data_IF_450278559470
#
_entry.id   IF_450278559470
#
_cell.length_a   1.000
_cell.length_b   1.000
_cell.length_c   1.000
_cell.angle_alpha   90.00
_cell.angle_beta   90.00
_cell.angle_gamma   90.00
#
_symmetry.space_group_name_H-M   'P 1'
#
loop_
_entity.id
_entity.type
_entity.pdbx_description
1 polymer ?
#
# COMPACT_ATOMS: atom_id res chain seq x y z
N UNK A 1 -12.68 10.44 -18.09
CA UNK A 1 -13.91 10.53 -17.54
C UNK A 1 -13.07 11.01 -15.89
N UNK A 2 -12.56 12.23 -15.32
CA UNK A 2 -12.54 12.07 -14.22
C UNK A 2 -13.31 11.38 -12.72
N UNK A 3 -12.57 11.35 -11.98
CA UNK A 3 -13.58 11.08 -11.06
C UNK A 3 -14.38 11.57 -9.98
N UNK A 4 -13.86 13.37 -10.08
CA UNK A 4 -14.15 14.22 -9.39
C UNK A 4 -15.66 14.35 -9.33
N UNK A 5 -15.98 13.72 -11.31
CA UNK A 5 -17.62 14.18 -11.67
C UNK A 5 -18.20 12.71 -11.25
N UNK A 6 -17.87 11.90 -10.37
CA UNK A 6 -19.13 10.90 -10.48
C UNK A 6 -19.08 11.20 -8.68
N UNK A 7 -18.39 11.87 -7.40
CA UNK A 7 -18.75 12.29 -6.75
C UNK A 7 -19.42 13.87 -6.49
N UNK A 8 -19.02 14.39 -7.29
CA UNK A 8 -20.27 15.75 -7.98
C UNK A 8 -21.85 15.33 -8.42
N UNK A 9 -21.61 14.25 -9.41
CA UNK A 9 -22.76 13.68 -9.64
C UNK A 9 -23.78 13.37 -8.21
N UNK A 10 -23.20 11.97 -7.62
CA UNK A 10 -23.68 12.35 -6.12
C UNK A 10 -23.88 12.78 -5.51
N UNK A 11 -23.23 13.62 -5.19
CA UNK A 11 -23.73 14.72 -4.17
C UNK A 11 -24.94 15.69 -4.98
N UNK A 12 -24.63 16.12 -6.17
CA UNK A 12 -26.23 16.32 -7.00
C UNK A 12 -27.39 16.01 -6.54
N UNK A 13 -27.25 14.33 -6.69
CA UNK A 13 -28.42 13.25 -6.97
C UNK A 13 -29.09 13.30 -5.58
N UNK A 14 -27.84 13.45 -4.53
CA UNK A 14 -28.58 13.40 -3.18
C UNK A 14 -28.98 14.94 -3.15
N UNK A 15 -28.58 16.05 -3.27
CA UNK A 15 -29.19 17.00 -3.19
C UNK A 15 -31.01 17.08 -3.93
N UNK A 16 -30.92 16.87 -5.15
CA UNK A 16 -32.07 16.59 -5.90
C UNK A 16 -33.21 15.74 -5.30
N UNK A 17 -32.46 14.32 -4.91
CA UNK A 17 -33.39 14.02 -4.06
C UNK A 17 -34.09 13.94 -3.03
N UNK A 18 -33.20 15.18 -2.11
CA UNK A 18 -33.92 15.53 -0.97
C UNK A 18 -34.64 16.86 -1.02
N UNK A 19 -34.70 17.67 -1.99
CA UNK A 19 -35.82 18.24 -2.52
C UNK A 19 -37.01 17.83 -2.77
N UNK A 20 -36.67 16.97 -4.04
CA UNK A 20 -38.10 16.40 -4.54
C UNK A 20 -38.99 15.54 -3.23
N UNK A 21 -38.31 14.84 -2.55
CA UNK A 21 -38.95 14.33 -1.14
C UNK A 21 -39.49 14.78 -0.25
N UNK A 22 -38.93 16.35 -0.15
CA UNK A 22 -39.15 17.57 0.81
C UNK A 22 -40.57 18.58 0.34
N UNK A 23 -41.00 18.50 -1.30
CA UNK A 23 -41.68 18.45 -2.11
C UNK A 23 -42.49 18.02 -1.92
N UNK A 24 -42.54 16.77 -2.46
CA UNK A 24 -43.99 15.69 -2.22
C UNK A 24 -44.39 15.30 -0.57
N UNK A 25 -43.65 15.27 -0.26
CA UNK A 25 -44.57 15.18 1.27
C UNK A 25 -45.05 16.33 1.52
N UNK A 26 -44.72 17.69 1.45
CA UNK A 26 -45.59 19.17 1.28
C UNK A 26 -46.91 19.01 0.34
N UNK A 27 -46.15 17.97 -0.82
CA UNK A 27 -47.78 17.97 -1.77
C UNK A 27 -48.74 17.12 -1.06
N UNK A 28 -48.18 15.99 -0.42
CA UNK A 28 -49.20 14.48 0.32
C UNK A 28 -49.66 15.59 1.52
N UNK A 29 -49.35 16.14 1.94
CA UNK A 29 -49.88 16.84 2.76
C UNK A 29 -50.85 17.96 2.82
N UNK A 30 -50.61 18.96 1.77
CA UNK A 30 -51.79 19.64 1.43
C UNK A 30 -53.07 18.84 0.80
N UNK A 31 -52.71 17.83 0.12
CA UNK A 31 -53.86 16.75 -0.72
C UNK A 31 -54.44 16.39 0.67
N UNK A 32 -53.67 15.73 1.83
CA UNK A 32 -54.33 15.03 3.13
C UNK A 32 -55.46 16.42 3.34
N UNK A 33 -55.15 17.28 3.60
CA UNK A 33 -55.71 18.59 4.10
C UNK A 33 -56.91 18.82 2.98
N UNK A 34 -56.55 18.74 2.10
CA UNK A 34 -57.73 19.10 1.02
C UNK A 34 -59.14 17.85 0.99
N UNK A 35 -58.19 16.94 1.08
CA UNK A 35 -59.49 15.46 0.90
C UNK A 35 -60.23 15.69 2.08
N UNK A 36 -59.46 15.78 2.99
CA UNK A 36 -60.26 15.92 4.84
C UNK A 36 -61.13 17.37 4.97
N UNK A 37 -60.98 18.37 4.28
CA UNK A 37 -62.00 19.09 4.17
C UNK A 37 -63.12 18.52 2.78
N UNK A 38 -62.84 17.93 2.30
CA UNK A 38 -63.69 17.14 0.89
C UNK A 38 -64.90 16.36 1.48
N UNK A 39 -64.30 15.37 2.50
CA UNK A 39 -64.45 14.27 3.28
C UNK A 39 -65.90 14.83 4.60
N UNK A 40 -65.37 16.53 4.89
CA UNK A 40 -66.34 16.97 5.92
C UNK A 40 -67.46 17.28 4.89
N UNK A 41 -67.08 18.12 3.70
CA UNK A 41 -68.52 18.61 3.34
C UNK A 41 -69.22 17.64 2.67
N UNK A 42 -68.54 16.50 2.46
CA UNK A 42 -69.56 15.21 1.99
C UNK A 42 -70.44 14.71 2.52
N UNK A 43 -69.60 14.76 4.23
CA UNK A 43 -70.72 14.35 5.05
C UNK A 43 -71.67 15.31 5.14
N UNK A 44 -71.44 17.02 5.45
CA UNK A 44 -72.59 17.52 5.60
C UNK A 44 -73.55 17.70 4.61
N UNK A 45 -73.93 17.15 3.14
CA UNK A 45 -73.95 17.01 2.46
C UNK A 45 -75.24 15.80 2.15
N UNK A 46 -74.73 14.99 3.87
CA UNK A 46 -75.50 13.77 3.58
C UNK A 46 -75.72 12.76 2.70
N UNK A 47 -76.84 12.04 2.31
CA UNK A 47 -77.27 11.25 1.14
C UNK A 47 -76.56 11.75 -0.10
N UNK A 48 -76.83 13.27 -0.94
CA UNK A 48 -76.47 13.09 -1.87
C UNK A 48 -74.80 13.74 -2.05
N UNK A 49 -73.55 13.61 -0.61
CA UNK A 49 -72.54 13.77 -0.80
C UNK A 49 -71.62 12.58 -0.78
N UNK A 50 -72.38 11.26 -0.59
CA UNK A 50 -71.82 10.13 -0.57
C UNK A 50 -70.94 9.60 -1.69
N UNK A 51 -71.03 9.82 -3.30
CA UNK A 51 -70.11 9.72 -4.15
C UNK A 51 -68.75 10.76 -3.77
N UNK A 52 -69.52 11.89 -3.36
CA UNK A 52 -67.50 12.88 -3.31
C UNK A 52 -67.08 12.29 -1.75
N UNK A 53 -67.58 11.77 -1.33
CA UNK A 53 -67.03 10.43 0.31
C UNK A 53 -66.00 10.12 -0.51
N UNK A 54 -66.71 9.14 -1.31
CA UNK A 54 -66.12 8.01 -1.77
C UNK A 54 -64.49 8.73 -2.47
N UNK A 55 -64.46 9.73 -3.29
CA UNK A 55 -63.09 10.25 -4.15
C UNK A 55 -62.30 10.77 -3.22
N UNK A 56 -63.12 11.61 -2.22
CA UNK A 56 -62.35 12.35 -1.07
C UNK A 56 -61.73 10.99 -0.28
N UNK A 57 -62.18 10.11 -0.23
CA UNK A 57 -61.26 8.97 0.65
C UNK A 57 -59.73 8.15 -0.45
N UNK A 58 -60.00 8.20 -1.40
CA UNK A 58 -59.36 7.56 -2.71
C UNK A 58 -58.11 8.86 -2.26
N UNK A 59 -58.47 9.70 -2.68
CA UNK A 59 -57.76 11.00 -2.56
C UNK A 59 -56.60 11.32 -1.93
N UNK A 60 -56.96 11.12 -0.66
CA UNK A 60 -56.28 10.68 1.10
C UNK A 60 -55.55 9.13 1.04
N UNK A 61 -55.71 8.26 0.19
CA UNK A 61 -55.06 7.17 -0.04
C UNK A 61 -54.15 7.39 -0.65
N UNK A 62 -54.34 7.99 -1.68
CA UNK A 62 -53.26 8.39 -2.76
C UNK A 62 -52.22 9.12 -2.21
N UNK A 63 -52.38 10.28 -1.70
CA UNK A 63 -51.94 11.51 -0.55
C UNK A 63 -51.20 10.61 0.71
N UNK A 64 -51.59 9.51 1.01
CA UNK A 64 -50.59 8.78 2.68
C UNK A 64 -49.50 8.08 1.02
N UNK A 65 -50.20 7.12 0.27
CA UNK A 65 -49.14 6.44 -0.31
C UNK A 65 -48.25 7.06 -1.10
N UNK A 66 -48.15 8.57 -1.46
CA UNK A 66 -47.18 9.75 -1.96
C UNK A 66 -46.18 9.98 -0.83
N UNK A 67 -47.03 10.11 0.55
CA UNK A 67 -46.03 10.28 1.69
C UNK A 67 -44.94 8.98 1.58
N UNK A 68 -45.36 7.76 1.43
CA UNK A 68 -44.55 6.50 1.91
C UNK A 68 -43.40 6.50 1.11
N UNK A 69 -44.06 6.28 -0.31
CA UNK A 69 -43.00 7.14 -1.48
C UNK A 69 -42.07 7.91 -1.23
N UNK A 70 -42.33 8.65 -0.59
CA UNK A 70 -41.27 9.78 -0.26
C UNK A 70 -40.18 9.35 0.65
N UNK A 71 -40.88 8.43 1.68
CA UNK A 71 -39.99 7.88 3.33
C UNK A 71 -39.01 6.60 2.08
N UNK A 72 -39.41 6.07 1.51
CA UNK A 72 -38.79 5.20 1.03
C UNK A 72 -37.71 5.44 -0.30
N UNK A 73 -37.77 6.71 -0.66
CA UNK A 73 -36.81 7.21 -1.28
C UNK A 73 -35.87 7.58 -0.74
N UNK A 74 -35.94 8.32 0.60
CA UNK A 74 -35.24 8.70 1.71
C UNK A 74 -34.55 7.34 2.15
N UNK A 75 -34.40 6.25 2.44
CA UNK A 75 -34.31 5.19 2.42
C UNK A 75 -33.24 4.40 1.66
N UNK A 76 -33.73 4.34 0.43
CA UNK A 76 -32.93 4.51 -0.90
C UNK A 76 -31.72 5.17 -0.96
N UNK A 77 -31.91 6.31 -0.64
CA UNK A 77 -30.25 7.15 -0.83
C UNK A 77 -29.28 6.91 0.22
N UNK A 78 -29.94 6.65 1.76
CA UNK A 78 -29.11 5.93 2.17
C UNK A 78 -28.39 4.64 2.19
N UNK A 79 -29.18 3.90 1.76
CA UNK A 79 -28.46 2.81 1.21
C UNK A 79 -27.52 3.01 -0.52
N UNK A 80 -27.64 3.45 -0.79
CA UNK A 80 -26.84 3.89 -1.85
C UNK A 80 -26.00 4.68 -1.26
N UNK A 81 -26.17 5.46 -0.90
CA UNK A 81 -24.89 6.15 0.10
C UNK A 81 -23.79 5.03 0.48
N UNK A 82 -24.19 4.35 1.27
CA UNK A 82 -23.69 3.19 2.55
C UNK A 82 -22.71 2.33 1.40
N UNK A 83 -23.43 2.16 0.27
CA UNK A 83 -22.99 1.58 -0.71
C UNK A 83 -21.72 1.92 -1.11
N UNK A 84 -21.88 3.14 -1.35
CA UNK A 84 -20.63 3.69 -2.58
C UNK A 84 -19.31 4.04 -1.58
N UNK A 85 -19.94 4.38 -0.21
CA UNK A 85 -18.95 4.52 0.90
C UNK A 85 -17.77 3.27 0.73
N UNK A 86 -18.83 2.25 0.82
CA UNK A 86 -17.86 1.32 0.91
C UNK A 86 -17.34 0.35 -0.51
N UNK A 87 -17.93 0.76 -1.10
CA UNK A 87 -16.95 0.85 -2.23
C UNK A 87 -15.81 1.34 -2.51
N UNK A 88 -15.46 2.33 -2.08
CA UNK A 88 -15.12 3.55 -2.22
C UNK A 88 -13.54 2.62 -0.85
N UNK A 89 -13.61 2.07 0.24
CA UNK A 89 -13.50 1.83 1.07
C UNK A 89 -12.77 0.67 0.71
N UNK A 90 -12.97 -0.39 -0.17
CA UNK A 90 -13.10 -1.61 -0.80
C UNK A 90 -11.63 -1.36 -1.57
N UNK A 91 -11.89 -0.59 -2.20
CA UNK A 91 -10.92 0.67 -3.50
C UNK A 91 -9.65 0.84 -3.19
N UNK A 92 -9.43 1.45 -1.97
CA UNK A 92 -8.33 1.57 -1.07
C UNK A 92 -7.74 0.71 -0.39
N UNK A 93 -8.46 -0.45 -0.26
CA UNK A 93 -7.85 -1.67 0.32
C UNK A 93 -7.01 -2.42 -1.19
N UNK A 94 -7.96 -2.50 -2.21
CA UNK A 94 -7.17 -2.84 -2.96
C UNK A 94 -6.03 -2.24 -4.01
N UNK A 95 -6.34 -0.90 -3.84
CA UNK A 95 -5.01 -0.15 -4.10
C UNK A 95 -3.39 -0.30 -3.42
N UNK A 96 -3.90 -0.63 -2.09
CA UNK A 96 -3.02 -1.25 -0.59
C UNK A 96 -2.40 -2.04 -1.39
N UNK A 97 -3.27 -3.35 -1.65
CA UNK A 97 -2.62 -4.73 -1.94
C UNK A 97 -1.73 -4.33 -3.15
N UNK A 98 -2.32 -3.97 -4.13
CA UNK A 98 -1.50 -3.59 -5.74
C UNK A 98 0.15 -3.05 -5.31
N UNK A 99 -0.01 -1.99 -4.40
CA UNK A 99 1.35 -1.20 -3.89
C UNK A 99 2.19 -2.38 -3.26
N UNK A 100 1.93 -3.30 -2.25
CA UNK A 100 2.51 -3.70 -1.10
C UNK A 100 3.24 -5.16 -2.18
N UNK A 101 2.02 -5.34 -3.41
CA UNK A 101 2.61 -6.67 -4.02
C UNK A 101 3.48 -5.86 -5.14
N UNK A 102 3.78 -4.66 -5.62
CA UNK A 102 5.19 -4.12 -6.59
C UNK A 102 6.15 -4.41 -5.79
N UNK A 103 6.20 -4.47 -4.41
CA UNK A 103 7.26 -4.17 -3.64
C UNK A 103 7.85 -5.76 -3.35
N UNK A 104 7.08 -7.10 -2.99
CA UNK A 104 7.13 -8.08 -3.19
C UNK A 104 8.01 -8.26 -4.69
N UNK A 105 7.06 -8.19 -5.84
CA UNK A 105 7.73 -8.68 -6.87
C UNK A 105 9.47 -7.97 -7.86
N UNK A 106 9.59 -6.99 -6.96
CA UNK A 106 10.68 -5.78 -7.57
C UNK A 106 11.52 -6.53 -6.33
N UNK A 107 11.18 -7.28 -5.21
CA UNK A 107 12.58 -7.86 -4.28
C UNK A 107 12.60 -9.08 -4.71
N UNK A 108 11.92 -9.41 -5.12
CA UNK A 108 12.48 -11.42 -5.25
C UNK A 108 13.55 -11.43 -6.74
N UNK A 109 13.26 -10.59 -7.47
CA UNK A 109 14.21 -10.95 -8.49
C UNK A 109 16.04 -10.55 -7.55
N UNK A 110 15.70 -9.58 -6.30
CA UNK A 110 17.64 -9.55 -5.91
C UNK A 110 17.98 -10.78 -5.29
N UNK A 111 16.72 -11.38 -4.58
CA UNK A 111 17.06 -13.19 -4.43
C UNK A 111 18.14 -13.65 -5.53
N UNK A 112 17.59 -13.87 -6.40
CA UNK A 112 18.33 -14.22 -7.34
C UNK A 112 19.61 -13.89 -7.62
N UNK A 113 19.39 -12.29 -7.65
CA UNK A 113 20.85 -11.37 -8.47
C UNK A 113 22.04 -12.10 -7.19
N UNK A 114 21.78 -11.81 -6.10
CA UNK A 114 22.62 -11.96 -5.32
C UNK A 114 23.36 -13.58 -5.32
N UNK A 115 22.45 -14.29 -5.13
CA UNK A 115 23.24 -15.77 -5.48
C UNK A 115 23.90 -15.91 -6.78
N UNK A 116 23.52 -15.37 -8.04
CA UNK A 116 23.99 -15.92 -8.85
C UNK A 116 25.58 -15.25 -9.25
N UNK A 117 25.24 -13.86 -8.40
CA UNK A 117 26.96 -13.09 -8.85
C UNK A 117 28.30 -13.92 -7.80
N UNK A 118 27.27 -14.18 -6.78
CA UNK A 118 28.34 -14.71 -5.53
C UNK A 118 29.26 -15.94 -6.15
N UNK A 119 28.65 -16.31 -7.25
CA UNK A 119 29.67 -17.54 -8.11
C UNK A 119 30.38 -16.64 -8.86
N UNK A 120 30.62 -15.23 -9.34
CA UNK A 120 31.39 -15.22 -10.16
C UNK A 120 32.80 -15.13 -9.76
N UNK A 121 33.83 -15.18 -10.59
CA UNK A 121 35.25 -16.14 -10.64
C UNK A 121 36.09 -15.22 -10.25
N UNK A 122 35.89 -14.26 -10.23
CA UNK A 122 36.39 -12.62 -9.97
C UNK A 122 36.59 -12.50 -8.80
N UNK A 123 35.40 -12.48 -8.36
CA UNK A 123 34.67 -12.14 -6.84
C UNK A 123 35.53 -13.22 -6.00
N UNK A 124 35.05 -14.68 -6.16
CA UNK A 124 35.79 -16.11 -5.59
C UNK A 124 37.43 -15.72 -5.80
N UNK A 125 37.71 -15.72 -6.35
CA UNK A 125 39.09 -15.49 -6.38
C UNK A 125 39.76 -13.61 -5.67
N UNK A 126 39.44 -13.00 -5.84
CA UNK A 126 39.53 -11.96 -4.94
C UNK A 126 39.11 -12.42 -3.51
N UNK A 127 38.54 -13.08 -2.98
CA UNK A 127 38.27 -13.83 -1.34
C UNK A 127 39.46 -14.75 -0.94
N UNK A 128 39.45 -15.62 -1.93
CA UNK A 128 40.88 -16.89 -2.34
C UNK A 128 41.78 -16.48 -2.12
N UNK A 129 42.79 -15.53 -2.78
CA UNK A 129 43.86 -15.25 -2.74
C UNK A 129 44.25 -13.45 -1.64
N UNK A 130 42.61 -12.76 -1.84
CA UNK A 130 43.02 -11.60 -0.76
C UNK A 130 44.19 -10.62 -1.22
N UNK A 131 44.70 -10.64 -2.61
CA UNK A 131 45.44 -9.99 -2.84
C UNK A 131 44.99 -9.08 -3.56
N UNK A 132 46.11 -7.59 -3.56
CA UNK A 132 45.92 -6.59 -4.15
C UNK A 132 45.41 -6.49 -5.71
N UNK A 133 45.70 -6.99 -6.64
CA UNK A 133 45.60 -7.50 -8.03
C UNK A 133 44.31 -7.90 -7.92
N UNK A 134 43.64 -9.21 -7.29
CA UNK A 134 42.59 -9.67 -7.44
C UNK A 134 41.24 -8.96 -6.91
N UNK A 135 41.55 -8.72 -5.74
CA UNK A 135 40.79 -7.84 -4.61
C UNK A 135 40.53 -6.31 -6.19
N UNK A 136 41.24 -5.79 -6.91
CA UNK A 136 40.99 -4.74 -7.90
C UNK A 136 39.92 -5.31 -9.19
N UNK A 137 40.03 -6.48 -9.43
CA UNK A 137 39.55 -7.11 -10.21
C UNK A 137 38.07 -7.59 -9.99
N UNK A 138 38.19 -7.86 -8.82
CA UNK A 138 36.54 -7.88 -8.07
C UNK A 138 36.15 -6.60 -7.78
N UNK A 139 36.67 -6.29 -7.68
CA UNK A 139 35.98 -4.26 -8.31
C UNK A 139 35.06 -3.70 -9.30
N UNK A 140 36.99 -4.16 -10.27
CA UNK A 140 36.26 -3.66 -11.64
C UNK A 140 34.72 -4.64 -11.82
N UNK A 141 34.58 -5.80 -11.83
CA UNK A 141 33.44 -6.91 -11.87
C UNK A 141 32.33 -6.20 -11.19
N UNK A 142 32.16 -5.82 -10.21
CA UNK A 142 31.23 -5.79 -9.20
C UNK A 142 30.54 -3.96 -10.15
N UNK A 143 31.54 -3.11 -10.28
CA UNK A 143 31.37 -2.21 -10.81
C UNK A 143 30.40 -2.13 -12.22
N UNK A 144 31.01 -3.26 -12.78
CA UNK A 144 30.32 -3.35 -14.10
C UNK A 144 28.92 -4.17 -14.02
N UNK A 145 28.67 -4.96 -12.79
CA UNK A 145 27.27 -5.64 -12.90
C UNK A 145 26.35 -3.98 -12.30
N UNK A 146 27.07 -3.45 -11.14
CA UNK A 146 26.26 -2.65 -10.43
C UNK A 146 25.53 -1.31 -12.02
N UNK A 147 26.40 -0.67 -12.73
CA UNK A 147 26.44 0.10 -14.08
C UNK A 147 25.01 -0.63 -15.01
N UNK A 148 24.65 -2.20 -14.94
CA UNK A 148 23.40 -2.32 -15.93
C UNK A 148 22.34 -2.51 -14.89
N UNK A 149 22.58 -1.72 -13.26
CA UNK A 149 20.91 -2.07 -12.49
C UNK A 149 20.90 -1.18 -11.49
N UNK A 150 20.15 -0.18 -12.04
CA UNK A 150 19.70 0.92 -11.40
C UNK A 150 19.25 1.09 -10.58
N UNK A 151 18.66 0.13 -9.74
CA UNK A 151 18.16 0.04 -8.26
C UNK A 151 18.71 -0.43 -7.15
N UNK A 152 20.42 -0.71 -7.37
CA UNK A 152 21.60 -0.53 -6.13
C UNK A 152 22.36 0.76 -6.25
N UNK A 153 22.04 0.72 -4.84
CA UNK A 153 23.38 1.74 -4.37
C UNK A 153 24.84 1.34 -4.64
N UNK A 154 24.90 0.02 -4.12
CA UNK A 154 26.28 -0.39 -4.41
C UNK A 154 26.08 -2.00 -4.39
N UNK A 155 27.02 -2.93 -4.87
CA UNK A 155 27.47 -4.04 -3.85
C UNK A 155 28.90 -4.30 -3.27
N UNK A 156 28.81 -4.63 -2.17
CA UNK A 156 30.22 -5.20 -1.19
C UNK A 156 30.85 -6.58 -1.53
N UNK A 157 32.19 -6.40 -0.94
CA UNK A 157 32.50 -7.83 -1.22
C UNK A 157 33.37 -8.00 0.14
N UNK A 158 32.95 -8.86 1.49
CA UNK A 158 32.96 -8.86 2.59
C UNK A 158 33.88 -10.20 2.59
N UNK A 159 34.89 -9.95 3.38
CA UNK A 159 35.72 -11.05 4.24
C UNK A 159 34.91 -11.97 5.07
N UNK A 160 35.70 -12.87 5.48
CA UNK A 160 34.58 -13.87 6.11
C UNK A 160 34.86 -13.26 7.65
N UNK A 161 35.64 -12.04 7.55
CA UNK A 161 35.67 -11.30 9.28
C UNK A 161 34.73 -10.25 9.32
N UNK A 162 34.23 -9.96 7.96
CA UNK A 162 33.24 -9.05 8.11
C UNK A 162 33.72 -7.84 7.71
N UNK A 163 34.83 -7.68 7.42
CA UNK A 163 35.67 -6.22 6.68
C UNK A 163 34.86 -5.73 5.10
N UNK A 164 34.75 -5.09 4.83
CA UNK A 164 34.75 -4.80 3.38
C UNK A 164 35.50 -4.72 2.53
N UNK A 165 36.09 -5.46 1.04
CA UNK A 165 37.39 -5.69 0.86
C UNK A 165 36.92 -5.06 -0.64
N UNK A 166 35.93 -5.23 -1.05
CA UNK A 166 36.15 -4.55 -2.37
C UNK A 166 34.34 -3.67 -2.70
N UNK A 167 34.02 -2.58 -3.04
CA UNK A 167 32.62 -2.31 -3.28
C UNK A 167 32.72 -1.86 -5.15
N UNK A 168 31.35 -1.76 -5.53
CA UNK A 168 30.67 -1.22 -6.81
C UNK A 168 31.54 0.17 -7.58
N UNK A 169 30.50 0.71 -5.99
CA UNK A 169 31.01 2.43 -6.05
C UNK A 169 32.16 3.14 -5.03
N UNK A 170 33.35 2.74 -4.92
CA UNK A 170 33.91 2.90 -4.51
C UNK A 170 34.34 4.49 -4.25
N UNK A 171 34.05 5.45 -5.61
CA UNK A 171 34.27 7.16 -5.49
C UNK A 171 32.95 7.54 -5.14
N UNK A 172 31.87 7.21 -5.20
CA UNK A 172 31.22 7.42 -4.79
C UNK A 172 30.65 7.40 -3.15
N UNK A 173 31.29 6.24 -1.99
CA UNK A 173 31.05 5.73 -1.12
C UNK A 173 32.17 5.13 -0.68
N UNK A 174 33.68 6.11 -0.83
CA UNK A 174 35.02 6.25 0.08
C UNK A 174 34.48 5.46 1.36
N UNK A 175 33.38 5.32 1.80
CA UNK A 175 33.71 5.31 3.54
C UNK A 175 33.47 3.34 3.23
N UNK A 176 33.01 3.03 2.51
CA UNK A 176 32.43 1.65 2.26
C UNK A 176 33.71 0.82 2.35
N UNK A 177 34.70 0.48 1.87
CA UNK A 177 35.76 -0.21 1.84
C UNK A 177 36.69 -0.20 3.01
N UNK A 178 36.73 -0.75 3.61
CA UNK A 178 37.82 -0.85 4.81
C UNK A 178 36.62 -0.79 6.25
N UNK A 179 35.43 -0.77 5.93
CA UNK A 179 34.42 -0.83 6.69
C UNK A 179 34.09 -2.03 7.43
N UNK A 180 33.89 -2.20 8.31
CA UNK A 180 33.35 -3.96 9.61
C UNK A 180 31.79 -3.56 9.76
N UNK A 181 31.66 -4.90 8.64
CA UNK A 181 29.64 -5.18 8.83
C UNK A 181 29.73 -6.23 9.84
N UNK A 182 30.83 -6.76 10.62
CA UNK A 182 30.73 -8.39 11.33
C UNK A 182 29.51 -8.79 12.15
N UNK A 183 28.87 -7.20 12.41
CA UNK A 183 27.81 -7.16 13.54
C UNK A 183 26.46 -7.11 12.93
N UNK A 184 26.14 -6.84 11.60
CA UNK A 184 25.38 -7.09 10.95
C UNK A 184 24.33 -8.24 11.13
N UNK A 185 22.84 -8.08 10.60
CA UNK A 185 22.22 -9.74 10.63
C UNK A 185 23.04 -10.13 9.70
N UNK A 186 22.48 -9.09 8.72
CA UNK A 186 22.75 -9.76 6.94
C UNK A 186 24.09 -10.92 6.81
N UNK A 187 24.94 -9.73 7.51
CA UNK A 187 26.14 -10.22 7.45
C UNK A 187 26.41 -12.27 8.35
N UNK A 188 25.98 -11.70 9.30
CA UNK A 188 26.05 -13.33 10.05
C UNK A 188 25.36 -14.42 9.73
N UNK A 189 23.98 -13.66 9.12
CA UNK A 189 22.96 -15.01 8.46
C UNK A 189 23.56 -15.66 7.05
N UNK A 190 24.08 -14.30 6.18
CA UNK A 190 24.67 -14.88 4.85
C UNK A 190 25.89 -15.62 5.27
N UNK A 191 26.95 -15.52 6.17
CA UNK A 191 27.74 -16.69 6.50
C UNK A 191 27.25 -17.92 7.27
N UNK A 192 26.08 -17.73 7.75
CA UNK A 192 25.55 -19.16 8.23
C UNK A 192 24.60 -19.86 7.32
N UNK A 193 24.71 -19.41 6.25
CA UNK A 193 24.20 -20.46 5.02
C UNK A 193 24.48 -21.64 5.14
N UNK A 194 24.22 -22.41 4.33
CA UNK A 194 25.05 -23.78 4.13
C UNK A 194 25.09 -24.80 2.63
N UNK A 195 24.37 -23.41 1.88
CA UNK A 195 24.41 -23.74 0.47
C UNK A 195 24.50 -22.62 0.01
N UNK A 196 24.56 -22.49 -1.75
CA UNK A 196 24.88 -21.71 -3.09
C UNK A 196 23.42 -20.87 -3.00
N UNK A 197 22.20 -21.99 -3.29
CA UNK A 197 20.96 -21.26 -3.05
C UNK A 197 20.05 -20.52 -1.99
N UNK A 198 20.70 -20.65 -0.92
CA UNK A 198 20.33 -19.37 0.23
C UNK A 198 21.24 -18.19 0.18
N UNK A 199 20.24 -17.83 0.91
CA UNK A 199 20.28 -15.73 1.16
C UNK A 199 19.86 -15.53 1.97
N UNK A 200 20.19 -14.69 2.91
CA UNK A 200 19.91 -13.32 3.93
C UNK A 200 19.62 -12.00 3.21
N UNK A 201 18.20 -11.89 3.92
CA UNK A 201 17.96 -10.23 3.95
C UNK A 201 17.74 -9.77 5.40
N UNK A 202 18.51 -8.57 4.97
CA UNK A 202 17.70 -7.50 6.28
C UNK A 202 16.60 -6.36 6.09
N UNK A 203 16.14 -6.06 7.45
CA UNK A 203 15.31 -5.19 7.41
C UNK A 203 15.72 -3.72 6.60
N UNK A 204 14.65 -3.00 6.85
CA UNK A 204 14.90 -1.53 6.17
C UNK A 204 15.62 -0.74 7.33
N UNK A 205 16.79 -0.42 6.93
CA UNK A 205 17.18 0.38 7.76
C UNK A 205 18.21 1.69 7.21
N UNK A 206 18.50 2.87 7.92
CA UNK A 206 19.57 4.01 7.29
C UNK A 206 21.29 3.00 7.86
N UNK A 207 21.67 3.15 6.63
CA UNK A 207 22.99 2.71 6.10
C UNK A 207 24.04 4.24 6.69
N UNK A 208 24.86 3.92 7.48
CA UNK A 208 25.57 5.34 7.83
C UNK A 208 26.84 5.24 6.31
N UNK A 209 27.16 4.47 5.89
CA UNK A 209 28.18 3.97 5.47
C UNK A 209 28.08 4.53 3.21
N UNK A 210 26.67 4.64 3.50
CA UNK A 210 26.00 4.85 2.20
C UNK A 210 25.03 6.42 2.53
N UNK A 211 26.09 7.15 2.87
CA UNK A 211 25.02 8.70 3.43
C UNK A 211 23.89 8.75 4.02
N UNK A 212 23.25 7.59 4.82
CA UNK A 212 22.28 7.57 5.64
C UNK A 212 21.41 7.52 5.10
N UNK A 213 21.17 6.68 4.05
CA UNK A 213 20.39 6.46 3.01
C UNK A 213 19.66 5.28 3.47
N UNK A 214 17.65 5.24 3.65
CA UNK A 214 17.43 3.81 3.61
C UNK A 214 17.50 2.54 2.29
N UNK A 215 18.06 1.52 3.13
CA UNK A 215 18.61 0.19 2.54
C UNK A 215 17.74 -0.88 3.05
N UNK A 216 17.75 -1.37 1.66
CA UNK A 216 17.45 -3.03 1.75
C UNK A 216 18.57 -3.94 1.70
N UNK A 217 19.43 -4.26 2.15
CA UNK A 217 20.56 -5.79 2.08
C UNK A 217 20.48 -7.09 1.66
N UNK A 218 20.62 -7.53 0.23
CA UNK A 218 20.39 -8.66 0.14
C UNK A 218 21.73 -9.31 0.06
N UNK A 219 22.02 -10.58 0.68
CA UNK A 219 23.13 -11.02 1.27
C UNK A 219 23.34 -12.71 1.37
N UNK A 220 24.38 -13.21 0.24
CA UNK A 220 24.62 -14.60 0.46
C UNK A 220 26.19 -15.05 0.53
N UNK A 221 26.41 -16.04 1.27
CA UNK A 221 27.91 -16.36 1.60
C UNK A 221 28.54 -16.68 -0.05
N UNK A 222 29.82 -16.28 -0.65
CA UNK A 222 30.63 -16.56 -1.38
C UNK A 222 30.93 -17.77 -0.81
N UNK A 223 31.69 -19.01 -1.57
CA UNK A 223 32.00 -19.93 -1.87
C UNK A 223 33.11 -20.48 -2.34
N UNK A 224 33.83 -21.33 -1.80
CA UNK A 224 35.29 -21.80 -2.44
C UNK A 224 34.77 -22.17 -3.64
N UNK A 225 35.61 -21.80 -4.45
CA UNK A 225 35.94 -22.75 -5.56
C UNK A 225 34.51 -22.45 -6.90
N UNK A 226 33.15 -21.68 -6.34
CA UNK A 226 32.14 -21.53 -6.67
C UNK A 226 31.23 -22.28 -6.61
N UNK A 227 31.38 -23.61 -5.58
CA UNK A 227 30.67 -24.94 -5.58
C UNK A 227 29.71 -24.46 -4.24
N UNK A 228 28.55 -25.03 -4.86
CA UNK A 228 27.13 -24.91 -4.53
C UNK A 228 27.50 -25.68 -3.02
N UNK A 229 28.42 -26.18 -2.25
CA UNK A 229 28.80 -27.15 -1.12
C UNK A 229 29.67 -26.40 -0.77
N UNK A 230 30.75 -25.48 -0.82
CA UNK A 230 31.89 -25.28 -0.62
C UNK A 230 31.95 -24.17 0.14
N UNK A 231 32.70 -24.08 1.15
CA UNK A 231 33.52 -23.46 2.46
C UNK A 231 32.70 -21.97 1.86
N UNK A 232 32.44 -21.29 2.94
CA UNK A 232 32.17 -20.14 3.17
C UNK A 232 33.38 -19.47 2.92
N UNK A 233 33.63 -18.10 2.39
CA UNK A 233 34.96 -17.63 2.16
C UNK A 233 34.92 -15.83 2.73
N UNK A 234 33.45 -15.40 2.48
CA UNK A 234 32.95 -14.61 2.65
C UNK A 234 31.75 -14.30 2.43
N UNK A 235 31.24 -12.90 2.18
CA UNK A 235 29.73 -12.26 1.73
C UNK A 235 29.81 -11.39 0.95
N UNK A 236 28.77 -11.63 -0.24
CA UNK A 236 28.24 -11.08 -1.22
C UNK A 236 26.90 -9.99 -0.45
N UNK A 237 27.52 -8.59 -1.01
CA UNK A 237 26.57 -7.79 0.11
C UNK A 237 25.57 -7.19 -1.37
N UNK A 238 24.37 -6.83 -1.44
CA UNK A 238 23.49 -6.27 -2.69
C UNK A 238 22.59 -5.02 -1.73
N UNK A 239 23.41 -3.79 -1.64
CA UNK A 239 22.55 -2.70 -1.01
C UNK A 239 21.75 -2.39 -2.00
N UNK A 240 20.33 -2.71 -1.73
CA UNK A 240 19.21 -1.85 -2.56
C UNK A 240 18.75 -0.22 -2.07
N UNK A 241 18.72 0.27 -3.00
CA UNK A 241 18.01 1.64 -2.85
C UNK A 241 16.63 1.81 -2.21
N UNK A 242 16.80 1.29 -1.06
CA UNK A 242 15.16 1.31 -0.70
C UNK A 242 14.40 2.82 -0.83
N UNK A 243 15.10 3.61 -0.50
CA UNK A 243 14.59 4.75 -0.37
C UNK A 243 14.04 5.67 -1.94
N UNK A 244 14.27 5.23 -2.81
CA UNK A 244 14.08 5.85 -3.96
C UNK A 244 13.18 4.98 -4.50
N UNK A 245 12.98 3.65 -4.65
CA UNK A 245 12.23 2.70 -5.06
C UNK A 245 10.98 2.64 -4.24
N UNK A 246 10.92 2.74 -2.97
CA UNK A 246 9.35 2.56 -2.25
C UNK A 246 9.19 4.30 -2.65
N UNK A 247 10.12 5.17 -2.48
CA UNK A 247 9.45 6.76 -2.74
C UNK A 247 8.33 6.82 -4.28
N UNK A 248 8.96 6.02 -5.22
CA UNK A 248 8.72 5.63 -6.34
C UNK A 248 7.09 5.26 -6.71
N UNK A 249 7.15 4.06 -5.55
CA UNK A 249 5.68 3.32 -5.48
C UNK A 249 4.54 4.21 -4.58
N UNK A 250 4.93 4.48 -3.60
CA UNK A 250 3.93 5.64 -2.63
C UNK A 250 3.66 7.02 -2.86
N UNK A 251 4.61 7.50 -4.22
CA UNK A 251 3.92 8.43 -4.72
C UNK A 251 3.51 8.49 -6.45
N UNK A 252 4.26 7.51 -7.34
CA UNK A 252 3.92 7.96 -8.52
C UNK A 252 3.10 6.37 -8.90
N UNK A 253 3.35 5.36 -8.64
CA UNK A 253 2.81 3.96 -8.93
C UNK A 253 1.20 4.26 -8.18
N UNK A 254 0.83 5.18 -7.31
CA UNK A 254 -0.82 5.09 -6.94
C UNK A 254 -1.43 5.79 -8.18
N UNK A 255 -2.72 4.60 -8.32
CA UNK A 255 -2.99 5.20 -9.17
C UNK A 255 -4.78 6.25 -8.80
N UNK A 256 -4.76 7.26 -8.21
CA UNK A 256 -6.32 8.27 -7.44
C UNK A 256 -6.02 9.18 -8.37
N UNK A 257 -7.38 10.04 -8.60
CA UNK A 257 -7.60 11.15 -8.55
C UNK A 257 -6.90 12.13 -7.49
N UNK A 258 -6.73 13.60 -8.00
CA UNK A 258 -6.10 14.76 -7.18
C UNK A 258 -6.83 14.86 -5.88
N UNK A 259 -8.10 14.98 -6.16
CA UNK A 259 -8.99 15.15 -4.95
C UNK A 259 -8.40 14.30 -3.88
N UNK A 260 -8.63 12.79 -4.12
CA UNK A 260 -8.41 11.86 -3.36
C UNK A 260 -7.41 11.93 -2.98
N UNK A 261 -6.12 11.95 -3.97
CA UNK A 261 -4.71 12.13 -3.44
C UNK A 261 -4.53 13.20 -2.27
N UNK A 262 -5.00 14.63 -2.59
CA UNK A 262 -4.86 15.33 -1.75
C UNK A 262 -5.67 15.44 -0.25
N UNK A 263 -6.44 14.08 0.34
CA UNK A 263 -6.38 13.47 1.18
C UNK A 263 -5.92 12.42 1.95
N UNK A 264 -5.25 12.22 1.05
CA UNK A 264 -4.40 10.45 1.47
C UNK A 264 -3.34 10.87 1.22
N UNK A 265 -2.85 9.81 2.15
CA UNK A 265 -1.28 9.37 2.66
C UNK A 265 -1.15 8.34 2.92
N UNK A 266 0.24 7.35 2.00
CA UNK A 266 0.35 6.18 1.78
C UNK A 266 1.26 6.34 2.30
N UNK A 267 1.92 4.63 2.66
CA UNK A 267 2.84 3.96 3.75
C UNK A 267 2.88 2.80 3.43
N UNK A 268 3.79 2.32 3.13
CA UNK A 268 4.74 1.05 3.89
C UNK A 268 4.98 0.93 4.63
N UNK A 269 4.70 -0.41 5.63
CA UNK A 269 4.89 -0.91 6.28
C UNK A 269 5.81 -2.14 6.67
N UNK A 270 7.02 -2.70 7.75
CA UNK A 270 7.50 -3.82 7.78
C UNK A 270 6.47 -4.68 8.54
N UNK A 271 7.10 -5.49 9.21
CA UNK A 271 6.39 -6.68 10.03
C UNK A 271 6.24 -6.37 11.24
N UNK A 272 7.12 -5.16 11.90
CA UNK A 272 6.96 -4.72 12.96
C UNK A 272 5.91 -3.92 12.94
N UNK A 273 5.17 -2.93 12.23
CA UNK A 273 4.39 -2.27 11.62
C UNK A 273 5.94 -0.40 11.66
N UNK A 274 6.90 -0.30 11.39
CA UNK A 274 7.35 0.67 11.25
C UNK A 274 7.47 1.14 9.81
N UNK A 275 6.93 2.32 9.82
CA UNK A 275 6.45 3.20 8.45
C UNK A 275 8.18 2.32 7.45
N UNK A 276 8.23 2.29 6.54
CA UNK A 276 9.57 1.71 5.76
C UNK A 276 9.62 2.86 4.90
N UNK A 277 8.24 3.70 4.21
CA UNK A 277 8.15 4.62 3.06
C UNK A 277 6.80 5.57 3.51
N UNK A 278 6.78 6.56 3.14
CA UNK A 278 5.67 7.36 2.99
C UNK A 278 5.69 8.46 2.15
N UNK A 279 4.31 8.74 1.33
CA UNK A 279 4.32 9.64 0.25
C UNK A 279 4.23 11.18 0.89
N UNK A 280 4.47 11.64 1.83
CA UNK A 280 5.23 12.77 2.47
C UNK A 280 6.23 12.77 3.07
N UNK A 281 7.65 11.87 3.67
CA UNK A 281 8.27 11.43 3.76
C UNK A 281 8.43 11.64 5.16
N UNK A 282 7.21 11.55 6.08
CA UNK A 282 7.34 12.11 7.40
C UNK A 282 6.77 10.60 8.48
N UNK A 283 7.49 10.62 9.27
CA UNK A 283 7.18 9.25 10.54
C UNK A 283 8.17 7.79 9.98
N UNK A 284 9.23 8.04 9.29
CA UNK A 284 10.01 6.67 8.72
C UNK A 284 10.72 6.97 9.72
N UNK A 285 10.62 4.76 10.02
CA UNK A 285 11.60 4.27 10.68
C UNK A 285 10.46 3.95 12.25
N UNK A 286 9.53 4.87 12.36
CA UNK A 286 8.68 5.27 13.37
C UNK A 286 7.13 3.79 13.45
N UNK A 287 7.20 3.34 14.61
CA UNK A 287 5.99 2.49 14.14
C UNK A 287 4.57 3.35 14.07
N UNK A 288 3.57 2.41 13.23
CA UNK A 288 2.50 3.11 13.23
C UNK A 288 1.13 2.07 13.65
N UNK A 289 0.32 2.36 14.26
CA UNK A 289 -0.53 1.72 15.02
C UNK A 289 -1.84 1.15 13.73
N UNK A 290 -1.43 -0.29 13.36
CA UNK A 290 -2.18 -0.94 12.93
C UNK A 290 -3.41 -1.75 13.25
N UNK A 291 -4.70 -1.25 13.22
CA UNK A 291 -5.68 -2.59 13.90
C UNK A 291 -6.28 -3.02 13.00
N UNK A 292 -5.26 -4.19 12.73
CA UNK A 292 -5.62 -5.12 11.45
C UNK A 292 -6.01 -6.15 12.03
N UNK A 293 -6.65 -6.71 13.03
CA UNK A 293 -7.12 -7.89 14.00
C UNK A 293 -7.27 -8.86 13.37
N UNK A 294 -5.50 -9.08 12.94
CA UNK A 294 -5.77 -10.62 12.57
C UNK A 294 -5.87 -10.80 11.21
N UNK A 295 -6.60 -10.11 10.14
CA UNK A 295 -7.08 -9.57 9.15
C UNK A 295 -5.84 -9.42 8.12
N UNK A 296 -5.32 -9.99 6.54
CA UNK A 296 -4.17 -9.35 5.93
C UNK A 296 -5.19 -8.55 4.51
N UNK A 297 -5.90 -8.28 5.02
CA UNK A 297 -6.28 -7.01 4.02
C UNK A 297 -7.99 -6.49 4.26
N UNK A 298 -8.34 -5.31 4.53
CA UNK A 298 -9.44 -4.84 5.08
C UNK A 298 -9.25 -2.96 5.18
N UNK A 299 -9.80 -3.02 6.05
CA UNK A 299 -10.21 -1.12 6.13
C UNK A 299 -10.93 -0.68 7.52
N UNK A 300 -10.82 0.51 8.17
CA UNK A 300 -11.62 0.61 9.37
C UNK A 300 -11.47 2.16 9.27
N UNK A 301 -12.70 2.60 10.43
CA UNK A 301 -12.65 4.18 10.16
C UNK A 301 -11.62 3.88 12.16
N UNK A 302 -10.99 5.09 11.98
CA UNK A 302 -10.05 5.56 13.15
C UNK A 302 -10.50 6.56 14.14
N UNK A 303 -9.90 6.83 15.57
CA UNK A 303 -11.35 7.78 16.54
C UNK A 303 -11.39 8.81 15.91
N UNK A 304 -10.26 9.44 15.06
CA UNK A 304 -9.97 10.97 14.43
C UNK A 304 -11.14 11.14 13.01
N UNK A 305 -11.75 9.76 12.82
CA UNK A 305 -12.70 9.47 11.63
C UNK A 305 -11.87 9.61 10.00
N UNK A 306 -10.52 9.28 10.22
CA UNK A 306 -9.84 9.05 9.11
C UNK A 306 -9.67 7.21 8.70
N UNK A 307 -10.33 7.24 7.68
CA UNK A 307 -10.52 5.66 6.55
C UNK A 307 -8.99 5.28 6.85
N UNK A 308 -8.89 4.05 7.19
CA UNK A 308 -7.38 3.38 7.08
C UNK A 308 -7.57 2.34 6.10
N UNK A 309 -7.08 1.83 5.07
CA UNK A 309 -7.19 0.94 4.36
C UNK A 309 -5.85 0.27 4.20
N UNK A 310 -5.92 -1.17 4.45
CA UNK A 310 -4.58 -1.66 4.81
C UNK A 310 -4.76 -3.13 4.03
N UNK A 311 -3.64 -3.54 3.11
CA UNK A 311 -3.07 -5.17 2.94
C UNK A 311 -1.78 -5.75 3.18
N UNK A 312 -1.37 -6.43 3.74
CA UNK A 312 -0.82 -7.59 3.46
C UNK A 312 0.40 -8.02 2.18
N UNK A 313 1.62 -7.73 2.41
CA UNK A 313 1.96 -8.70 1.41
C UNK A 313 1.54 -10.33 1.22
N UNK A 314 1.28 -10.92 0.15
CA UNK A 314 0.81 -12.14 -0.29
C UNK A 314 2.22 -12.94 -0.74
N UNK A 315 3.17 -13.91 -0.92
CA UNK A 315 3.59 -14.61 -1.72
C UNK A 315 3.82 -14.35 -3.06
N UNK A 316 4.91 -14.54 -3.82
CA UNK A 316 5.27 -14.09 -4.76
C UNK A 316 6.14 -15.35 -5.27
N UNK A 317 5.68 -16.48 -6.33
CA UNK A 317 6.63 -17.62 -6.52
C UNK A 317 7.20 -18.17 -5.15
N UNK A 318 9.08 -18.53 -5.66
CA UNK A 318 9.38 -18.90 -4.03
C UNK A 318 9.84 -17.84 -3.00
N UNK A 319 9.02 -16.73 -2.72
CA UNK A 319 9.48 -15.89 -1.84
C UNK A 319 7.83 -15.45 -1.59
N UNK A 320 7.96 -15.43 -0.02
CA UNK A 320 6.95 -15.11 0.66
C UNK A 320 6.91 -13.28 1.37
N UNK A 321 7.75 -12.90 0.66
CA UNK A 321 8.00 -11.32 1.11
C UNK A 321 8.34 -11.11 2.17
N UNK A 322 8.63 -10.33 2.82
CA UNK A 322 8.57 -10.14 4.28
C UNK A 322 7.81 -9.67 5.01
N UNK A 323 6.51 -9.84 4.85
CA UNK A 323 5.65 -9.75 5.75
C UNK A 323 4.94 -8.18 6.08
N UNK A 324 5.02 -7.17 4.80
CA UNK A 324 5.09 -5.95 4.73
C UNK A 324 3.55 -5.57 4.71
N UNK A 325 3.06 -4.61 5.00
CA UNK A 325 2.02 -3.34 5.10
C UNK A 325 2.16 -2.64 3.82
N UNK A 326 0.58 -2.45 3.01
CA UNK A 326 0.58 -1.44 2.47
C UNK A 326 -0.58 -0.46 3.09
N UNK A 327 -0.26 0.81 3.53
CA UNK A 327 -1.52 1.48 4.20
C UNK A 327 -2.03 2.73 4.14
N UNK A 328 -3.00 3.31 3.35
CA UNK A 328 -3.61 4.45 2.71
C UNK A 328 -4.38 4.61 4.25
N UNK A 329 -4.03 6.03 4.36
CA UNK A 329 -4.84 7.20 5.51
C UNK A 329 -5.47 7.84 4.63
N UNK A 330 -6.79 7.79 4.47
CA UNK A 330 -7.75 9.16 4.01
C UNK A 330 -8.53 10.12 5.20
N UNK A 331 -7.79 11.48 5.09
CA UNK A 331 -8.98 11.90 6.01
C UNK A 331 -10.04 12.45 5.48
N UNK A 332 -10.75 13.21 6.36
CA UNK A 332 -12.59 13.11 5.80
C UNK A 332 -12.73 14.29 4.72
#
# INVERSE_FOLDING_TARGET
MSRSSIKEIITKVERRIDAYRSENARISSQITILSLNATIEAARAGEAGRGFGVVANEVRTLASQAATASEDLGSLRNELLQQFTEREWDRLSDTAQTLVQLIVRNLYERTADVRWWATDEALVHGLESLEGPALRHAEERLSLINRFYSVYLNLVLVGAKGEVLACSRPTQFPKVVGSNVSRSLWFRNAMATTAGDQYAVDDIANDGAHDGRLVAVFATAVRQAAKVDGKSIGVLGVVFDWETQARTIVRKEVTMSAETWARSRVMLLDNNLRVIASSDDKGLLQPFTLEHKGQSKGYYMNADGEIIAFAKTIGYQEYDGLGWYAVIVQRP
#
